data_IF_327856890971
#
_entry.id   IF_327856890971
#
_cell.length_a   1.000
_cell.length_b   1.000
_cell.length_c   1.000
_cell.angle_alpha   90.00
_cell.angle_beta   90.00
_cell.angle_gamma   90.00
#
_symmetry.space_group_name_H-M   'P 1'
#
loop_
_entity.id
_entity.type
_entity.pdbx_description
1 polymer ?
#
# COMPACT_ATOMS: atom_id res chain seq x y z
N UNK A 1 -32.78 26.28 40.59
CA UNK A 1 -33.05 26.57 39.16
C UNK A 1 -32.64 24.94 39.03
N UNK A 2 -33.52 24.32 38.84
CA UNK A 2 -34.35 22.83 38.61
C UNK A 2 -33.04 22.48 37.53
N UNK A 3 -32.88 21.18 38.97
CA UNK A 3 -31.83 20.12 38.32
C UNK A 3 -32.35 19.01 36.64
N UNK A 4 -33.69 19.08 36.62
CA UNK A 4 -34.39 18.47 35.79
C UNK A 4 -34.08 18.89 34.46
N UNK A 5 -34.02 20.62 34.58
CA UNK A 5 -34.08 21.25 32.94
C UNK A 5 -32.83 20.67 32.38
N UNK A 6 -32.08 21.02 32.78
CA UNK A 6 -30.63 20.28 32.36
C UNK A 6 -30.48 18.72 31.70
N UNK A 7 -31.31 17.94 32.53
CA UNK A 7 -31.31 16.96 32.43
C UNK A 7 -31.72 16.53 31.64
N UNK A 8 -32.82 16.80 30.97
CA UNK A 8 -33.73 16.84 29.79
C UNK A 8 -33.23 17.08 28.62
N UNK A 9 -32.79 18.56 28.32
CA UNK A 9 -31.74 19.21 27.59
C UNK A 9 -30.58 18.46 27.16
N UNK A 10 -29.75 17.85 28.19
CA UNK A 10 -28.97 16.68 27.64
C UNK A 10 -29.43 15.42 26.96
N UNK A 11 -30.07 14.73 27.29
CA UNK A 11 -31.37 13.74 26.83
C UNK A 11 -31.44 14.18 25.69
N UNK A 12 -31.86 15.40 24.83
CA UNK A 12 -32.48 15.56 23.94
C UNK A 12 -31.83 15.85 23.07
N UNK A 13 -30.53 16.31 23.47
CA UNK A 13 -29.39 16.93 22.42
C UNK A 13 -28.48 15.39 22.69
N UNK A 14 -28.38 14.98 23.17
CA UNK A 14 -27.92 13.48 22.77
C UNK A 14 -28.49 12.84 22.25
N UNK A 15 -29.81 12.06 22.36
CA UNK A 15 -30.81 11.97 21.09
C UNK A 15 -30.59 12.54 19.89
N UNK A 16 -31.30 13.86 19.54
CA UNK A 16 -30.86 14.11 18.43
C UNK A 16 -29.79 14.04 17.70
N UNK A 17 -28.79 13.79 17.96
CA UNK A 17 -27.02 14.36 17.39
C UNK A 17 -26.94 12.73 17.52
N UNK A 18 -27.36 11.79 18.25
CA UNK A 18 -27.23 10.44 17.95
C UNK A 18 -28.41 10.32 16.61
N UNK A 19 -29.16 9.81 16.63
CA UNK A 19 -29.85 9.72 15.11
C UNK A 19 -29.69 10.77 14.12
N UNK A 20 -28.99 12.17 14.22
CA UNK A 20 -28.34 12.26 13.42
C UNK A 20 -26.99 11.52 12.43
N UNK A 21 -26.58 11.20 13.30
CA UNK A 21 -25.28 10.41 13.29
C UNK A 21 -25.74 8.97 12.74
N UNK A 22 -26.57 8.43 13.03
CA UNK A 22 -27.26 7.06 12.85
C UNK A 22 -27.62 7.04 11.04
N UNK A 23 -29.09 8.68 10.96
CA UNK A 23 -28.85 8.45 9.57
C UNK A 23 -27.56 8.74 8.88
N UNK A 24 -26.62 9.20 8.86
CA UNK A 24 -25.32 9.43 8.15
C UNK A 24 -24.47 8.12 8.30
N UNK A 25 -24.57 7.53 9.28
CA UNK A 25 -24.18 6.05 8.83
C UNK A 25 -24.72 5.07 8.08
N UNK A 26 -26.30 5.13 7.87
CA UNK A 26 -26.77 4.47 7.34
C UNK A 26 -27.20 4.76 5.79
N UNK A 27 -27.04 6.57 5.58
CA UNK A 27 -26.98 6.79 4.01
C UNK A 27 -25.60 6.54 3.51
N UNK A 28 -24.62 6.67 4.28
CA UNK A 28 -23.66 6.93 3.71
C UNK A 28 -23.45 5.16 2.41
N UNK A 29 -22.37 5.72 1.31
CA UNK A 29 -22.38 4.90 0.41
C UNK A 29 -21.37 3.97 0.40
N UNK A 30 -21.08 3.04 0.05
CA UNK A 30 -19.80 1.82 0.00
C UNK A 30 -19.55 1.51 1.12
N UNK A 31 -20.32 1.51 2.34
CA UNK A 31 -20.20 1.60 3.23
C UNK A 31 -20.74 -0.55 3.97
N UNK A 32 -19.88 -1.38 4.47
CA UNK A 32 -20.09 -2.72 4.24
C UNK A 32 -21.59 -2.80 5.25
N UNK A 33 -22.33 -3.56 5.55
CA UNK A 33 -23.75 -3.36 6.50
C UNK A 33 -23.10 -3.91 7.90
N UNK A 34 -22.37 -4.89 8.15
CA UNK A 34 -21.69 -5.41 9.38
C UNK A 34 -20.78 -3.67 9.94
N UNK A 35 -20.10 -2.76 9.34
CA UNK A 35 -19.31 -1.50 9.95
C UNK A 35 -20.37 -0.97 10.29
N UNK A 36 -21.42 -0.57 9.48
CA UNK A 36 -22.67 -0.06 9.70
C UNK A 36 -23.23 -0.05 11.21
N UNK A 37 -23.27 -1.40 11.32
CA UNK A 37 -23.83 -1.70 12.61
C UNK A 37 -23.80 -1.35 13.85
N UNK A 38 -22.07 -1.76 13.63
CA UNK A 38 -20.68 -1.73 14.91
C UNK A 38 -21.24 -0.19 14.91
N UNK A 39 -21.10 0.41 14.10
CA UNK A 39 -20.80 1.87 14.84
C UNK A 39 -22.32 2.38 14.99
N UNK A 40 -23.64 1.81 14.50
CA UNK A 40 -24.73 2.46 15.52
C UNK A 40 -24.51 1.68 16.57
N UNK A 41 -24.00 0.80 17.15
CA UNK A 41 -24.22 -0.02 18.61
C UNK A 41 -22.79 0.99 19.47
N UNK A 42 -21.97 1.36 18.59
CA UNK A 42 -21.08 2.24 19.18
C UNK A 42 -21.38 3.60 19.80
N UNK A 43 -22.43 4.19 18.08
CA UNK A 43 -23.20 5.61 19.13
C UNK A 43 -23.93 5.33 19.93
N UNK A 44 -25.10 4.26 20.54
CA UNK A 44 -26.01 4.29 21.40
C UNK A 44 -25.48 3.61 22.67
N UNK A 45 -23.92 2.80 22.57
CA UNK A 45 -24.11 2.06 24.09
C UNK A 45 -23.35 3.39 24.46
N UNK A 46 -22.64 4.24 23.93
CA UNK A 46 -21.64 4.58 24.99
C UNK A 46 -22.14 6.64 24.63
N UNK A 47 -22.41 7.10 25.17
CA UNK A 47 -23.15 8.58 24.47
C UNK A 47 -22.51 9.51 24.67
N UNK A 48 -22.29 10.27 24.15
CA UNK A 48 -21.15 11.43 23.53
C UNK A 48 -19.78 10.85 23.48
N UNK A 49 -19.38 9.63 24.11
CA UNK A 49 -17.91 9.27 23.61
C UNK A 49 -17.96 8.30 22.56
N UNK A 50 -19.21 7.75 22.30
CA UNK A 50 -19.38 6.97 20.92
C UNK A 50 -19.88 8.17 19.59
N UNK A 51 -20.16 8.97 19.83
CA UNK A 51 -20.39 9.92 18.81
C UNK A 51 -19.13 10.38 18.35
N UNK A 52 -18.23 10.99 19.13
CA UNK A 52 -16.86 11.39 19.42
C UNK A 52 -16.48 10.39 18.71
N UNK A 53 -16.27 9.06 18.65
CA UNK A 53 -14.96 7.78 18.68
C UNK A 53 -15.79 7.86 16.40
N UNK A 54 -17.49 8.11 16.55
CA UNK A 54 -17.63 8.25 15.09
C UNK A 54 -16.90 9.42 14.43
N UNK A 55 -17.11 10.18 14.74
CA UNK A 55 -16.63 11.53 14.44
C UNK A 55 -14.95 11.27 14.03
N UNK A 56 -14.56 11.04 14.83
CA UNK A 56 -12.89 10.71 14.62
C UNK A 56 -12.21 9.78 14.00
N UNK A 57 -12.97 8.22 13.54
CA UNK A 57 -12.45 7.40 13.47
C UNK A 57 -13.71 6.54 12.46
N UNK A 58 -15.21 7.10 11.90
CA UNK A 58 -16.16 5.98 11.10
C UNK A 58 -16.03 6.76 9.49
N UNK A 59 -15.26 7.84 9.88
CA UNK A 59 -15.17 8.42 8.11
C UNK A 59 -13.82 8.56 7.82
N UNK A 60 -13.61 8.01 6.46
CA UNK A 60 -12.36 8.50 5.91
C UNK A 60 -12.63 9.92 5.61
N UNK A 61 -11.75 10.69 6.00
CA UNK A 61 -12.01 12.36 6.02
C UNK A 61 -10.37 12.67 5.33
N UNK A 62 -10.56 13.05 3.68
CA UNK A 62 -9.66 13.17 3.15
C UNK A 62 -10.41 14.70 2.39
N UNK A 63 -9.56 15.34 2.29
CA UNK A 63 -10.21 16.70 1.84
C UNK A 63 -10.72 16.45 -0.10
N UNK A 64 -11.77 16.90 -0.34
CA UNK A 64 -12.13 16.62 -1.42
C UNK A 64 -10.93 17.01 -2.76
N UNK A 65 -11.33 18.36 -2.35
CA UNK A 65 -10.26 19.07 -3.31
C UNK A 65 -8.79 17.91 -3.34
N UNK A 66 -8.11 17.41 -2.47
CA UNK A 66 -6.97 16.60 -2.56
C UNK A 66 -7.10 15.18 -3.30
N UNK A 67 -8.42 14.76 -2.40
CA UNK A 67 -8.81 13.57 -3.55
C UNK A 67 -8.84 13.96 -5.11
N UNK A 68 -9.82 14.73 -5.48
CA UNK A 68 -10.44 15.71 -6.70
C UNK A 68 -8.21 15.66 -7.41
N UNK A 69 -8.30 16.71 -6.67
CA UNK A 69 -6.30 16.98 -7.52
C UNK A 69 -5.47 15.47 -7.99
N UNK A 70 -5.60 14.00 -6.61
CA UNK A 70 -5.06 13.31 -6.98
C UNK A 70 -5.81 12.43 -8.79
N UNK A 71 -6.95 12.70 -8.38
CA UNK A 71 -7.56 12.09 -9.84
C UNK A 71 -7.29 12.64 -10.98
N UNK A 72 -7.34 14.33 -11.30
CA UNK A 72 -6.76 15.07 -11.93
C UNK A 72 -5.50 14.60 -12.63
N UNK A 73 -4.86 14.63 -12.08
CA UNK A 73 -3.50 13.91 -12.34
C UNK A 73 -3.42 13.13 -12.62
N UNK A 74 -3.90 11.72 -12.13
CA UNK A 74 -4.10 10.40 -12.48
C UNK A 74 -4.64 10.49 -13.97
N UNK A 75 -5.85 10.95 -14.33
CA UNK A 75 -6.68 10.85 -15.47
C UNK A 75 -5.61 11.73 -16.77
N UNK A 76 -5.05 12.61 -15.70
CA UNK A 76 -4.03 13.30 -17.20
C UNK A 76 -2.73 12.16 -17.75
N UNK A 77 -2.03 11.74 -16.60
CA UNK A 77 -0.89 11.18 -17.03
C UNK A 77 -1.59 9.54 -17.84
N UNK A 78 -2.77 9.36 -17.44
CA UNK A 78 -3.70 8.59 -18.15
C UNK A 78 -3.72 8.84 -19.84
N UNK A 79 -4.28 9.89 -20.15
CA UNK A 79 -3.95 10.26 -21.33
C UNK A 79 -2.66 10.21 -21.79
N UNK A 80 -1.76 10.46 -21.48
CA UNK A 80 -0.46 10.22 -21.97
C UNK A 80 0.17 8.57 -22.44
N UNK A 81 -0.72 7.55 -21.93
CA UNK A 81 0.03 6.44 -22.12
C UNK A 81 -0.39 5.75 -23.58
N UNK A 82 -1.12 6.22 -24.67
CA UNK A 82 -1.09 5.99 -26.06
C UNK A 82 -0.45 5.27 -26.63
N UNK A 83 1.43 4.74 -26.34
CA UNK A 83 2.36 4.78 -27.23
C UNK A 83 2.95 3.39 -26.97
N UNK A 84 2.55 2.69 -25.98
CA UNK A 84 3.36 1.45 -25.59
C UNK A 84 2.26 0.48 -26.33
N UNK A 85 2.60 -1.13 -26.63
CA UNK A 85 1.59 -1.68 -27.25
C UNK A 85 1.35 -2.47 -25.73
N UNK A 86 0.07 -2.73 -25.81
CA UNK A 86 -0.82 -3.05 -24.48
C UNK A 86 -0.97 -4.81 -24.82
N UNK A 87 -0.84 -5.80 -24.26
CA UNK A 87 -1.10 -6.83 -23.87
C UNK A 87 -2.63 -6.94 -24.04
N UNK A 88 -3.27 -7.46 -24.84
CA UNK A 88 -4.68 -7.60 -25.53
C UNK A 88 -4.55 -8.95 -24.24
N UNK A 89 -6.15 -8.37 -23.19
CA UNK A 89 -6.71 -9.68 -22.87
C UNK A 89 -7.68 -10.62 -23.24
N UNK A 90 -6.83 -11.65 -23.88
CA UNK A 90 -7.76 -12.93 -24.31
C UNK A 90 -8.45 -13.57 -23.31
N UNK A 91 -9.62 -13.86 -23.35
CA UNK A 91 -10.98 -14.17 -22.53
C UNK A 91 -10.07 -16.05 -22.61
N UNK A 92 -9.72 -16.12 -23.29
CA UNK A 92 -9.21 -18.27 -23.68
C UNK A 92 -7.76 -18.27 -22.88
N UNK A 93 -7.14 -17.15 -22.48
CA UNK A 93 -6.40 -17.36 -21.71
C UNK A 93 -6.84 -16.94 -20.14
N UNK A 94 -5.83 -18.11 -19.42
CA UNK A 94 -6.50 -17.73 -18.10
C UNK A 94 -5.82 -16.68 -17.23
N UNK A 95 -4.74 -15.96 -18.04
CA UNK A 95 -4.32 -14.02 -17.21
C UNK A 95 -5.23 -13.28 -17.61
N UNK A 96 -6.26 -13.73 -18.73
CA UNK A 96 -6.94 -12.56 -19.57
C UNK A 96 -8.28 -11.62 -18.55
N UNK A 97 -8.83 -12.86 -17.87
CA UNK A 97 -9.69 -11.64 -16.84
C UNK A 97 -8.86 -11.31 -15.30
N UNK A 98 -7.99 -11.41 -15.54
CA UNK A 98 -7.29 -10.90 -14.34
C UNK A 98 -6.57 -9.60 -14.84
N UNK A 99 -6.19 -9.63 -15.92
CA UNK A 99 -5.45 -8.26 -16.72
C UNK A 99 -7.20 -7.51 -17.12
N UNK A 100 -7.99 -8.07 -16.92
CA UNK A 100 -9.14 -7.15 -17.61
C UNK A 100 -9.83 -6.60 -16.47
N UNK A 101 -9.72 -7.62 -15.21
CA UNK A 101 -9.98 -6.85 -14.07
C UNK A 101 -8.81 -6.11 -13.40
N UNK A 102 -7.79 -6.13 -13.37
CA UNK A 102 -7.03 -5.26 -12.95
C UNK A 102 -6.70 -3.37 -13.69
N UNK A 103 -6.91 -4.06 -14.93
CA UNK A 103 -7.28 -2.75 -15.96
C UNK A 103 -8.30 -1.76 -15.75
N UNK A 104 -9.51 -2.36 -15.06
CA UNK A 104 -10.37 -1.60 -14.80
C UNK A 104 -10.57 -0.90 -13.28
N UNK A 105 -9.57 -1.87 -12.37
CA UNK A 105 -8.99 -1.17 -10.96
C UNK A 105 -8.71 0.23 -11.55
N UNK A 106 -7.50 -0.24 -12.15
CA UNK A 106 -6.40 0.69 -12.20
C UNK A 106 -5.91 1.13 -13.28
N UNK A 107 -6.64 1.18 -14.46
CA UNK A 107 -6.39 1.49 -15.32
C UNK A 107 -4.79 1.54 -16.49
N UNK A 108 -4.46 1.18 -16.12
CA UNK A 108 -3.38 0.18 -16.43
C UNK A 108 -3.09 -0.60 -17.49
N UNK A 109 -2.98 -1.17 -18.64
CA UNK A 109 -2.80 -2.44 -19.30
C UNK A 109 -1.67 -2.81 -18.89
N UNK A 110 -1.90 -4.23 -19.24
CA UNK A 110 -0.76 -5.27 -19.26
C UNK A 110 0.11 -5.03 -20.40
N UNK A 111 1.73 -4.69 -20.22
CA UNK A 111 2.52 -4.53 -20.97
C UNK A 111 3.74 -5.80 -21.18
N UNK A 112 3.99 -6.10 -22.07
CA UNK A 112 5.01 -7.22 -22.75
C UNK A 112 6.56 -6.62 -22.78
N UNK A 113 7.00 -7.40 -22.63
CA UNK A 113 8.98 -7.18 -23.34
C UNK A 113 9.47 -6.76 -21.77
N UNK A 114 9.01 -6.88 -20.87
CA UNK A 114 9.86 -6.73 -19.72
C UNK A 114 10.65 -8.11 -19.11
N UNK A 115 11.53 -7.92 -18.36
CA UNK A 115 12.63 -8.57 -17.49
C UNK A 115 12.76 -8.19 -16.49
N UNK A 116 11.76 -8.99 -15.31
CA UNK A 116 11.83 -9.09 -13.87
C UNK A 116 12.96 -9.68 -13.34
N UNK A 117 13.32 -9.47 -12.22
CA UNK A 117 14.55 -10.60 -11.49
C UNK A 117 13.96 -9.62 -10.05
N UNK A 118 14.05 -11.17 -9.36
CA UNK A 118 13.61 -11.30 -8.04
C UNK A 118 15.05 -11.08 -7.01
N UNK A 119 15.08 -9.92 -6.05
CA UNK A 119 16.32 -9.95 -5.38
C UNK A 119 15.96 -10.51 -4.26
N UNK A 120 16.88 -11.52 -3.80
CA UNK A 120 16.66 -12.58 -2.86
C UNK A 120 17.10 -12.23 -1.30
N UNK A 121 18.46 -11.64 -1.28
CA UNK A 121 19.19 -11.46 -0.17
C UNK A 121 18.45 -10.04 0.08
N UNK A 122 18.28 -9.38 1.22
CA UNK A 122 17.96 -8.10 1.88
C UNK A 122 19.05 -7.29 1.89
N UNK A 123 20.02 -7.49 2.62
CA UNK A 123 21.46 -6.56 2.01
C UNK A 123 22.03 -6.31 0.75
N UNK A 124 22.08 -7.38 0.40
CA UNK A 124 22.38 -7.19 -1.31
C UNK A 124 21.53 -6.69 -1.99
N UNK A 125 20.01 -6.86 -2.21
CA UNK A 125 19.29 -5.79 -2.55
C UNK A 125 19.43 -4.25 -2.37
N UNK A 126 19.39 -3.66 -1.27
CA UNK A 126 20.08 -2.29 -1.05
C UNK A 126 21.40 -1.55 -1.72
N UNK A 127 22.51 -2.84 -1.58
CA UNK A 127 23.71 -2.86 -2.70
C UNK A 127 23.29 -2.69 -3.96
N UNK A 128 22.04 -3.29 -4.85
CA UNK A 128 22.11 -3.35 -5.69
C UNK A 128 21.34 -1.61 -6.27
N UNK A 129 20.37 -1.19 -4.99
CA UNK A 129 19.45 -0.17 -5.54
C UNK A 129 20.93 1.03 -5.65
N UNK A 130 21.94 0.62 -4.85
CA UNK A 130 23.01 1.38 -4.67
C UNK A 130 24.03 1.62 -5.48
N UNK A 131 24.04 0.79 -6.25
CA UNK A 131 24.97 -0.02 -7.49
C UNK A 131 24.16 1.19 -8.76
N UNK A 132 22.92 0.84 -8.79
CA UNK A 132 21.67 1.36 -9.32
C UNK A 132 21.17 2.95 -9.60
N UNK A 133 21.48 3.53 -8.53
CA UNK A 133 21.54 5.09 -8.49
C UNK A 133 23.11 5.48 -8.74
N UNK A 134 24.30 4.89 -8.40
CA UNK A 134 25.11 5.17 -8.85
C UNK A 134 25.26 5.30 -10.33
N UNK A 135 24.79 4.23 -11.07
CA UNK A 135 24.98 4.45 -12.77
C UNK A 135 24.11 5.26 -13.39
N UNK A 136 23.34 6.30 -12.36
CA UNK A 136 22.05 6.92 -13.00
C UNK A 136 22.66 8.04 -13.73
N UNK A 137 22.34 8.67 -14.72
CA UNK A 137 22.60 9.59 -15.94
C UNK A 137 21.78 10.61 -16.05
N UNK A 138 20.62 10.37 -15.74
CA UNK A 138 19.45 11.83 -16.12
C UNK A 138 18.63 11.96 -14.57
N UNK A 139 17.93 11.18 -14.20
CA UNK A 139 17.40 11.30 -12.81
C UNK A 139 16.91 9.90 -12.06
N UNK A 140 17.24 10.20 -10.57
CA UNK A 140 16.47 9.20 -10.04
C UNK A 140 15.43 9.49 -9.47
N UNK A 141 13.94 8.70 -9.32
CA UNK A 141 12.86 9.18 -8.68
C UNK A 141 12.67 8.11 -7.51
N UNK A 142 12.71 8.19 -6.20
CA UNK A 142 12.61 7.29 -5.13
C UNK A 142 11.36 7.65 -4.28
N UNK A 143 10.78 6.50 -3.68
CA UNK A 143 9.23 6.62 -2.81
C UNK A 143 9.59 5.38 -2.17
N UNK A 144 9.54 5.75 -0.67
CA UNK A 144 9.19 4.96 0.05
C UNK A 144 7.96 5.19 1.83
N UNK A 145 7.59 3.81 1.95
CA UNK A 145 6.94 4.52 2.98
C UNK A 145 7.80 4.61 4.61
N UNK A 146 8.67 3.79 4.48
CA UNK A 146 9.52 4.15 5.63
C UNK A 146 11.22 4.03 5.05
N UNK A 147 11.56 5.09 5.71
CA UNK A 147 13.32 5.00 5.22
C UNK A 147 13.77 5.38 7.01
N UNK A 148 14.97 4.62 7.52
CA UNK A 148 15.74 5.01 8.85
C UNK A 148 16.90 5.37 8.40
N UNK A 149 17.77 6.78 9.28
CA UNK A 149 18.56 6.93 8.98
C UNK A 149 19.71 5.69 9.95
N UNK A 150 19.32 4.48 9.40
CA UNK A 150 20.03 3.38 9.56
C UNK A 150 21.17 3.15 8.66
N UNK A 151 22.16 1.92 8.44
CA UNK A 151 22.91 1.73 7.66
C UNK A 151 22.78 1.64 6.34
N UNK A 152 21.72 0.93 5.81
CA UNK A 152 20.95 0.78 4.78
C UNK A 152 20.44 2.67 4.43
N UNK A 153 19.58 2.86 5.19
CA UNK A 153 18.62 4.02 4.78
C UNK A 153 20.01 5.32 4.38
N UNK A 154 21.35 4.83 5.03
CA UNK A 154 22.83 6.03 5.17
C UNK A 154 23.45 5.57 3.76
N UNK A 155 23.32 4.12 3.53
CA UNK A 155 23.99 3.97 1.87
C UNK A 155 23.20 4.40 0.69
N UNK A 156 21.79 4.52 0.73
CA UNK A 156 20.83 5.05 -0.33
C UNK A 156 21.38 6.89 -0.38
N UNK A 157 20.79 7.17 0.73
CA UNK A 157 21.00 8.67 0.78
C UNK A 157 22.19 8.92 0.39
N UNK A 158 23.76 8.25 0.30
CA UNK A 158 25.08 9.24 0.30
C UNK A 158 24.90 8.83 -1.17
N UNK A 159 24.47 7.54 -2.03
CA UNK A 159 24.28 7.50 -3.24
C UNK A 159 23.30 8.47 -4.00
N UNK A 160 22.56 8.80 -3.80
CA UNK A 160 21.52 10.25 -4.13
C UNK A 160 22.28 11.70 -3.89
N UNK A 161 22.84 11.34 -3.11
CA UNK A 161 23.73 12.54 -3.05
C UNK A 161 25.38 13.11 -4.18
N UNK A 162 25.83 11.71 -4.20
CA UNK A 162 26.59 11.67 -5.02
C UNK A 162 26.12 11.33 -6.41
N UNK A 163 24.95 11.10 -6.72
CA UNK A 163 24.16 11.09 -7.69
C UNK A 163 24.38 12.78 -8.53
N UNK A 164 23.58 13.42 -7.18
CA UNK A 164 23.08 15.08 -7.21
C UNK A 164 24.68 15.66 -7.81
N UNK A 165 25.67 15.49 -7.31
CA UNK A 165 27.08 15.81 -7.80
C UNK A 165 27.63 15.82 -8.73
N UNK A 166 26.61 14.65 -9.66
CA UNK A 166 26.63 14.00 -10.85
C UNK A 166 26.01 15.04 -11.59
N UNK A 167 25.19 15.74 -11.49
CA UNK A 167 24.39 16.69 -12.22
C UNK A 167 22.98 15.80 -12.05
N UNK A 168 22.86 14.58 -11.68
CA UNK A 168 21.79 13.55 -12.31
C UNK A 168 20.32 14.33 -10.72
N UNK A 169 19.21 14.69 -11.39
CA UNK A 169 18.08 14.75 -10.83
C UNK A 169 17.42 13.97 -9.81
N UNK A 170 17.71 14.28 -8.38
CA UNK A 170 17.10 13.34 -7.56
C UNK A 170 15.80 13.49 -6.85
N UNK A 171 14.91 13.12 -6.92
CA UNK A 171 13.67 13.05 -6.36
C UNK A 171 13.11 12.65 -5.03
N UNK A 172 12.73 12.67 -4.39
CA UNK A 172 12.47 11.87 -2.95
C UNK A 172 11.27 11.94 -2.31
N UNK A 173 10.37 10.82 -2.11
CA UNK A 173 9.11 11.10 -1.44
C UNK A 173 9.14 9.80 -0.43
N UNK A 174 8.76 10.78 0.70
CA UNK A 174 8.68 9.50 1.91
C UNK A 174 7.40 9.82 2.89
N UNK A 175 7.36 8.69 3.28
CA UNK A 175 5.78 8.90 4.24
C UNK A 175 5.83 9.63 5.60
N UNK A 176 5.27 10.60 5.99
CA UNK A 176 5.76 11.48 7.21
C UNK A 176 6.12 10.62 8.59
N UNK A 177 4.92 9.70 8.84
CA UNK A 177 4.71 8.96 9.39
C UNK A 177 6.24 7.75 9.74
N UNK A 178 5.58 6.71 8.47
CA UNK A 178 6.72 5.81 8.38
C UNK A 178 8.33 6.35 8.59
N UNK A 179 8.52 7.34 8.22
CA UNK A 179 10.02 7.75 7.80
C UNK A 179 10.48 8.97 9.07
N UNK A 180 9.91 9.43 10.21
CA UNK A 180 9.36 10.37 10.73
C UNK A 180 11.10 10.44 11.53
N UNK A 181 11.58 9.79 11.76
CA UNK A 181 13.18 9.48 11.85
C UNK A 181 14.17 10.24 11.23
N UNK A 182 13.91 9.85 9.97
CA UNK A 182 14.75 10.31 8.86
C UNK A 182 14.14 11.92 8.69
N UNK A 183 13.73 11.91 8.75
CA UNK A 183 12.91 13.75 8.10
C UNK A 183 13.30 14.56 9.53
N UNK A 184 13.68 14.05 10.24
CA UNK A 184 14.16 14.76 11.73
C UNK A 184 15.65 14.46 11.78
N UNK A 185 16.15 14.09 11.10
CA UNK A 185 17.61 13.49 11.26
C UNK A 185 18.64 14.07 10.02
N UNK A 186 20.11 14.64 10.31
CA UNK A 186 21.01 15.49 9.36
C UNK A 186 21.05 14.65 8.34
N UNK A 187 20.67 13.55 8.18
CA UNK A 187 20.89 12.67 6.93
C UNK A 187 19.97 13.14 5.58
N UNK A 188 18.78 13.70 6.32
CA UNK A 188 17.42 14.51 5.57
C UNK A 188 18.21 15.83 5.10
N UNK A 189 18.67 16.36 6.15
CA UNK A 189 19.38 17.88 5.76
C UNK A 189 20.59 17.72 4.61
N UNK A 190 21.42 16.72 5.03
CA UNK A 190 22.42 16.67 4.39
C UNK A 190 22.02 16.11 2.28
N UNK A 191 20.95 15.50 2.55
CA UNK A 191 19.96 15.40 1.38
C UNK A 191 19.85 16.53 0.65
N UNK A 192 19.05 17.48 1.10
CA UNK A 192 18.19 18.91 0.28
C UNK A 192 19.61 19.55 0.51
N UNK A 193 20.41 19.67 0.92
CA UNK A 193 22.48 20.68 0.70
C UNK A 193 22.66 19.89 -0.76
N UNK A 194 22.88 18.94 -0.45
CA UNK A 194 23.11 18.37 -2.23
C UNK A 194 22.59 18.47 -3.01
N UNK A 195 21.34 19.24 -3.20
CA UNK A 195 20.22 18.95 -4.21
C UNK A 195 18.91 18.53 -3.98
N UNK A 196 18.94 17.29 -3.39
CA UNK A 196 18.09 16.20 -3.77
C UNK A 196 16.78 17.14 -3.41
N UNK A 197 15.94 17.06 -3.98
CA UNK A 197 14.36 17.22 -4.17
C UNK A 197 13.88 16.55 -3.17
N UNK A 198 13.42 16.33 -1.65
CA UNK A 198 12.91 15.67 -0.80
C UNK A 198 11.20 16.46 -0.29
N UNK A 199 10.66 15.48 -0.62
CA UNK A 199 8.99 16.34 0.06
C UNK A 199 8.45 14.84 0.92
N UNK A 200 7.44 15.34 1.40
CA UNK A 200 6.85 14.35 2.59
C UNK A 200 5.32 13.79 2.16
N UNK A 201 5.09 13.19 1.93
CA UNK A 201 3.72 12.49 1.63
C UNK A 201 2.61 12.48 3.42
N UNK A 202 1.38 13.08 3.00
CA UNK A 202 0.88 13.17 4.27
C UNK A 202 1.26 14.12 5.68
N UNK A 203 2.01 15.16 5.23
CA UNK A 203 2.98 16.00 6.36
C UNK A 203 1.76 16.19 7.43
N UNK A 204 2.22 16.42 8.93
CA UNK A 204 1.78 16.37 9.83
C UNK A 204 0.91 17.86 9.84
N UNK A 205 0.07 17.69 10.31
CA UNK A 205 -0.31 19.34 10.86
C UNK A 205 0.06 19.47 12.55
N UNK A 206 -0.75 20.46 13.34
CA UNK A 206 -0.79 20.86 14.44
C UNK A 206 -1.37 19.25 15.41
N UNK A 207 -0.45 18.87 15.54
CA UNK A 207 -0.68 17.42 16.29
C UNK A 207 -2.47 17.17 16.55
N UNK A 208 -2.85 18.03 17.05
CA UNK A 208 -4.68 17.83 17.58
C UNK A 208 -5.28 18.40 16.57
N UNK A 209 -5.08 19.35 16.17
CA UNK A 209 -6.22 20.16 14.99
C UNK A 209 -6.35 18.47 13.42
N UNK A 210 -5.05 18.09 13.51
CA UNK A 210 -4.47 16.64 12.27
C UNK A 210 -5.24 15.75 12.43
N UNK A 211 -5.25 15.27 13.85
CA UNK A 211 -6.83 14.09 14.03
C UNK A 211 -7.66 14.03 14.22
N UNK A 212 -8.42 15.29 14.20
CA UNK A 212 -9.40 15.65 14.33
C UNK A 212 -10.12 16.02 12.73
N UNK A 213 -8.88 15.59 11.87
CA UNK A 213 -9.31 16.06 10.33
C UNK A 213 -8.61 15.50 9.23
N UNK A 214 -7.79 14.69 9.83
CA UNK A 214 -6.78 13.79 8.86
C UNK A 214 -7.12 12.29 9.81
N UNK A 215 -6.94 11.66 9.17
CA UNK A 215 -7.15 10.20 9.21
C UNK A 215 -5.69 9.61 9.16
N UNK A 216 -4.95 9.29 10.33
CA UNK A 216 -3.49 8.47 10.81
C UNK A 216 -3.01 7.60 9.73
N UNK A 217 -4.23 6.47 9.76
CA UNK A 217 -4.27 5.15 9.28
C UNK A 217 -3.74 5.53 7.71
N UNK A 218 -4.25 6.48 6.88
CA UNK A 218 -4.16 6.42 5.60
C UNK A 218 -2.43 7.00 4.92
N UNK A 219 -1.75 6.37 4.76
CA UNK A 219 -0.43 6.32 4.14
C UNK A 219 0.01 5.91 3.09
N UNK A 220 1.14 6.35 2.36
CA UNK A 220 2.00 6.16 1.05
C UNK A 220 2.35 4.71 1.17
N UNK A 221 2.18 3.80 0.95
CA UNK A 221 3.03 2.38 1.31
C UNK A 221 3.17 1.63 0.12
N UNK A 222 4.36 2.80 -0.32
CA UNK A 222 4.39 2.57 -1.95
C UNK A 222 5.98 2.33 -1.59
N UNK A 223 6.26 1.51 -2.04
CA UNK A 223 7.99 1.47 -2.94
C UNK A 223 8.07 0.75 -4.19
N UNK A 224 8.86 2.34 -4.66
CA UNK A 224 9.47 2.52 -5.86
C UNK A 224 10.78 3.24 -5.75
N UNK A 225 11.61 2.63 -6.89
CA UNK A 225 12.43 3.51 -7.47
C UNK A 225 12.63 3.27 -8.96
N UNK A 226 12.38 4.49 -9.60
CA UNK A 226 12.63 4.63 -10.83
C UNK A 226 14.30 5.13 -11.00
N UNK A 227 14.81 5.07 -12.40
CA UNK A 227 16.23 5.30 -13.05
C UNK A 227 16.06 5.45 -14.16
N UNK A 228 16.50 6.58 -14.94
CA UNK A 228 16.66 7.43 -15.98
C UNK A 228 14.92 6.57 -16.82
N UNK A 229 13.99 6.49 -16.26
CA UNK A 229 13.25 5.74 -17.01
C UNK A 229 13.36 4.45 -17.94
N UNK A 230 14.46 3.74 -17.50
CA UNK A 230 15.10 2.40 -17.76
C UNK A 230 14.96 1.28 -17.10
N UNK A 231 15.37 1.76 -15.57
CA UNK A 231 15.29 0.12 -14.36
C UNK A 231 14.32 0.66 -13.17
N UNK A 232 13.44 0.09 -13.02
CA UNK A 232 12.77 0.56 -11.90
C UNK A 232 12.85 -0.98 -10.83
N UNK A 233 12.63 -0.31 -9.38
CA UNK A 233 12.79 -1.17 -8.53
C UNK A 233 11.26 -1.16 -7.58
N UNK A 234 10.56 -2.36 -7.15
CA UNK A 234 9.42 -2.68 -6.27
C UNK A 234 9.05 -3.67 -5.64
N UNK A 235 8.57 -3.19 -4.57
CA UNK A 235 8.31 -4.54 -4.01
C UNK A 235 8.10 -4.23 -2.55
N UNK A 236 7.99 -5.11 -1.59
CA UNK A 236 7.75 -5.24 0.22
C UNK A 236 8.57 -4.41 1.01
N UNK A 237 10.17 -4.51 0.55
CA UNK A 237 11.10 -4.09 1.32
C UNK A 237 10.77 -2.27 1.59
N UNK A 238 11.28 -2.03 2.62
CA UNK A 238 11.65 -0.50 2.78
C UNK A 238 13.08 0.03 2.69
N UNK A 239 13.55 1.17 2.76
CA UNK A 239 14.56 1.81 2.79
C UNK A 239 15.22 1.65 4.54
N UNK A 240 15.67 -0.01 4.96
CA UNK A 240 15.58 0.15 6.56
C UNK A 240 17.04 -1.09 6.67
N UNK A 241 17.35 -1.33 7.62
CA UNK A 241 18.13 -2.51 7.98
C UNK A 241 17.19 -3.50 8.11
N UNK A 242 17.41 -5.03 7.87
CA UNK A 242 16.70 -6.02 7.87
C UNK A 242 16.41 -6.29 9.73
N UNK A 243 17.15 -5.73 10.25
CA UNK A 243 17.10 -5.60 11.65
C UNK A 243 16.18 -4.87 12.71
N UNK A 244 15.67 -3.78 11.92
CA UNK A 244 14.24 -3.00 11.82
C UNK A 244 14.25 -2.79 13.24
N UNK A 245 15.32 -1.61 13.90
CA UNK A 245 15.61 -1.49 15.31
C UNK A 245 14.11 -0.84 15.84
N UNK A 246 12.71 -0.18 15.16
CA UNK A 246 11.62 0.16 15.43
C UNK A 246 11.18 -0.98 15.97
N UNK A 247 11.26 -2.55 16.04
CA UNK A 247 10.73 -3.32 16.02
C UNK A 247 11.78 -4.57 16.00
N UNK A 248 12.79 -4.52 16.80
CA UNK A 248 13.41 -5.56 16.88
C UNK A 248 12.99 -6.80 17.45
N UNK A 249 12.20 -7.05 18.29
CA UNK A 249 11.79 -8.21 18.77
C UNK A 249 10.92 -8.85 17.60
N UNK A 250 10.65 -8.26 16.44
CA UNK A 250 10.17 -9.36 15.42
C UNK A 250 10.69 -9.44 14.24
N UNK A 251 12.16 -8.75 14.58
CA UNK A 251 12.99 -9.04 13.33
C UNK A 251 13.71 -10.69 13.40
N UNK A 252 14.47 -10.76 12.48
CA UNK A 252 14.86 -10.50 10.89
C UNK A 252 13.00 -9.99 10.14
N UNK A 253 13.24 -8.94 9.32
CA UNK A 253 11.75 -8.74 8.39
C UNK A 253 12.66 -9.39 7.12
N UNK A 254 11.96 -10.32 6.36
CA UNK A 254 11.86 -10.85 5.56
C UNK A 254 11.08 -10.29 4.46
N UNK A 255 11.66 -8.95 3.36
CA UNK A 255 11.35 -8.61 2.25
C UNK A 255 11.70 -8.99 0.93
N UNK A 256 10.83 -8.92 0.05
CA UNK A 256 11.24 -8.91 -0.98
C UNK A 256 11.52 -7.63 -2.06
N UNK A 257 12.39 -7.92 -2.87
CA UNK A 257 12.44 -6.57 -4.17
C UNK A 257 12.53 -7.13 -5.45
N UNK A 258 11.90 -6.43 -6.30
CA UNK A 258 11.87 -6.90 -8.15
C UNK A 258 12.56 -5.54 -8.60
N UNK A 259 13.66 -5.77 -9.28
CA UNK A 259 14.22 -5.47 -10.30
C UNK A 259 13.42 -5.51 -11.61
N UNK A 260 12.99 -4.45 -12.19
CA UNK A 260 12.01 -4.27 -13.73
C UNK A 260 12.62 -3.45 -14.39
N UNK A 261 12.90 -4.19 -15.81
CA UNK A 261 13.45 -3.63 -17.27
C UNK A 261 12.05 -3.48 -17.71
N UNK A 262 12.07 -2.56 -18.90
CA UNK A 262 10.82 -2.60 -19.86
C UNK A 262 9.43 -2.12 -20.09
N UNK A 263 8.80 -1.75 -20.55
CA UNK A 263 7.76 -1.10 -20.55
C UNK A 263 6.93 -0.97 -19.35
N UNK A 264 7.23 -1.61 -18.78
CA UNK A 264 6.49 -1.98 -16.67
C UNK A 264 6.96 -0.53 -15.79
N UNK A 265 8.16 -0.63 -16.39
CA UNK A 265 8.69 0.60 -15.78
C UNK A 265 8.24 1.75 -16.14
N UNK A 266 7.60 2.79 -17.11
CA UNK A 266 7.29 3.29 -17.32
C UNK A 266 5.70 3.85 -16.86
N UNK A 267 4.87 2.67 -16.33
CA UNK A 267 3.91 2.39 -15.10
C UNK A 267 4.42 2.65 -13.58
N UNK A 268 5.31 2.03 -13.31
CA UNK A 268 6.24 2.67 -12.07
C UNK A 268 6.32 4.55 -12.03
N UNK A 269 6.93 4.41 -12.85
CA UNK A 269 7.42 6.43 -13.30
C UNK A 269 6.20 7.09 -13.43
N UNK A 270 4.93 6.30 -13.88
CA UNK A 270 3.70 7.22 -13.67
C UNK A 270 3.06 7.03 -12.25
N UNK A 271 3.57 6.20 -11.56
CA UNK A 271 2.90 5.95 -10.30
C UNK A 271 3.66 7.48 -9.50
N UNK A 272 4.73 7.16 -9.61
CA UNK A 272 5.95 7.88 -8.84
C UNK A 272 5.34 9.71 -8.94
N UNK A 273 5.30 9.55 -10.18
CA UNK A 273 4.89 10.93 -10.78
C UNK A 273 3.73 11.59 -10.41
N UNK A 274 2.46 10.64 -10.30
CA UNK A 274 1.24 10.73 -10.06
C UNK A 274 1.38 11.59 -8.61
N UNK A 275 2.18 10.85 -7.29
CA UNK A 275 2.31 11.57 -6.24
C UNK A 275 3.12 12.27 -6.38
N UNK A 276 4.39 12.74 -6.55
CA UNK A 276 4.92 13.83 -6.89
C UNK A 276 3.69 15.36 -7.25
N UNK A 277 3.56 14.85 -8.18
CA UNK A 277 2.69 16.00 -8.51
C UNK A 277 1.36 16.05 -7.32
N UNK A 278 0.63 15.29 -7.06
CA UNK A 278 -0.40 15.46 -6.14
C UNK A 278 0.09 16.30 -4.76
N UNK A 279 1.70 15.93 -4.19
CA UNK A 279 1.91 16.19 -3.24
C UNK A 279 2.66 18.09 -3.17
N UNK A 280 3.11 17.71 -4.55
CA UNK A 280 4.46 19.38 -4.85
C UNK A 280 3.27 20.24 -5.78
N UNK A 281 2.29 19.84 -6.52
CA UNK A 281 1.92 20.61 -7.89
C UNK A 281 2.35 20.73 -8.81
N UNK A 282 3.79 20.81 -8.98
CA UNK A 282 4.29 20.54 -10.07
C UNK A 282 4.50 20.01 -11.18
N UNK A 283 4.16 20.02 -12.58
CA UNK A 283 3.80 19.40 -13.42
C UNK A 283 5.43 18.70 -13.63
N UNK A 284 5.35 17.25 -13.98
CA UNK A 284 6.44 16.13 -14.08
C UNK A 284 5.68 15.32 -15.68
N UNK A 285 4.66 15.26 -15.77
CA UNK A 285 3.96 14.57 -16.91
C UNK A 285 5.11 14.58 -18.50
N UNK A 286 5.76 15.51 -18.74
CA UNK A 286 7.03 15.05 -19.74
C UNK A 286 7.63 14.11 -19.96
N UNK A 287 8.16 13.88 -18.28
CA UNK A 287 9.28 12.80 -18.00
C UNK A 287 8.64 11.70 -18.49
N UNK A 288 7.11 10.90 -18.66
CA UNK A 288 6.91 10.41 -18.44
C UNK A 288 6.68 9.38 -19.64
N UNK A 289 8.35 8.58 -19.82
CA UNK A 289 8.72 8.71 -21.54
C UNK A 289 8.41 7.60 -21.88
N UNK A 290 7.93 6.77 -23.41
CA UNK A 290 7.65 5.57 -23.48
C UNK A 290 9.28 4.76 -23.21
N UNK A 291 9.21 3.31 -22.91
CA UNK A 291 9.67 2.76 -22.73
C UNK A 291 10.14 1.11 -23.58
N UNK A 292 11.24 1.32 -23.95
CA UNK A 292 11.37 -0.18 -25.16
C UNK A 292 11.04 -1.22 -24.80
N UNK A 293 10.70 -2.20 -25.38
CA UNK A 293 11.07 -3.63 -24.60
C UNK A 293 12.57 -3.86 -24.58
N UNK A 294 12.56 -4.91 -23.38
CA UNK A 294 14.08 -5.46 -23.18
C UNK A 294 14.14 -6.84 -24.12
N UNK A 295 12.87 -7.32 -23.86
CA UNK A 295 12.92 -8.89 -23.99
C UNK A 295 12.22 -9.19 -25.07
N UNK A 296 12.00 -10.34 -25.79
CA UNK A 296 11.85 -11.05 -26.76
C UNK A 296 11.09 -12.17 -26.39
N UNK A 297 9.76 -12.75 -26.53
CA UNK A 297 8.85 -11.89 -25.72
C UNK A 297 8.69 -11.64 -24.45
N UNK A 298 9.74 -11.64 -23.68
CA UNK A 298 9.70 -11.27 -21.93
C UNK A 298 8.74 -11.26 -21.78
N UNK A 299 8.59 -10.56 -20.16
CA UNK A 299 7.44 -10.81 -19.27
C UNK A 299 5.76 -9.98 -19.71
N UNK A 300 4.77 -10.48 -19.31
CA UNK A 300 3.77 -9.67 -19.66
C UNK A 300 3.93 -9.30 -18.18
N UNK A 301 3.47 -7.81 -18.15
CA UNK A 301 3.92 -7.49 -16.20
C UNK A 301 2.45 -6.16 -16.71
N UNK A 302 2.21 -5.94 -15.69
CA UNK A 302 0.99 -4.87 -15.07
C UNK A 302 0.88 -4.67 -13.92
N UNK A 303 0.96 -2.91 -13.94
CA UNK A 303 1.37 -2.07 -12.65
C UNK A 303 -0.18 -1.99 -11.99
N UNK A 304 -0.90 -2.09 -11.15
CA UNK A 304 -1.84 -1.85 -10.37
C UNK A 304 -1.37 -0.98 -9.03
N UNK A 305 -1.89 0.43 -9.13
CA UNK A 305 -1.03 1.23 -8.12
C UNK A 305 -2.85 1.48 -7.47
N UNK A 306 -2.74 1.13 -6.16
CA UNK A 306 -4.43 2.06 -4.80
C UNK A 306 -4.04 2.87 -4.58
N UNK A 307 -5.23 3.38 -4.01
CA UNK A 307 -4.73 4.86 -3.45
C UNK A 307 -6.23 5.18 -2.73
N UNK A 308 -6.47 6.59 -2.09
CA UNK A 308 -7.74 6.68 -1.42
C UNK A 308 -8.63 7.69 -2.59
N UNK A 309 -7.80 7.94 -3.58
CA UNK A 309 -8.95 8.20 -4.93
C UNK A 309 -9.60 7.17 -5.50
N UNK A 310 -9.10 5.97 -5.56
CA UNK A 310 -9.94 4.72 -6.21
C UNK A 310 -11.16 4.09 -5.22
N UNK A 311 -11.72 3.38 -5.64
CA UNK A 311 -13.07 2.60 -4.91
C UNK A 311 -12.18 1.74 -3.74
N UNK A 312 -12.59 2.18 -2.56
CA UNK A 312 -13.20 0.56 -1.73
C UNK A 312 -12.63 -0.75 -2.14
N UNK A 313 -12.18 -1.41 -1.40
CA UNK A 313 -11.90 -2.59 -2.17
C UNK A 313 -11.19 -3.17 -3.23
N UNK A 314 -10.59 -2.10 -4.00
CA UNK A 314 -9.67 -2.25 -5.48
C UNK A 314 -9.09 -3.22 -5.04
N UNK A 315 -8.25 -3.02 -4.15
CA UNK A 315 -6.95 -4.57 -3.71
C UNK A 315 -7.74 -6.04 -3.67
N UNK A 316 -8.80 -6.20 -3.03
CA UNK A 316 -9.95 -7.38 -3.13
C UNK A 316 -10.36 -7.66 -4.21
N UNK A 317 -10.75 -6.70 -4.69
CA UNK A 317 -11.30 -7.24 -6.38
C UNK A 317 -10.27 -7.38 -6.97
N UNK A 318 -8.94 -6.74 -7.51
CA UNK A 318 -7.90 -7.80 -8.16
C UNK A 318 -6.87 -9.14 -7.59
N UNK A 319 -6.95 -9.44 -6.04
CA UNK A 319 -7.15 -10.80 -5.47
C UNK A 319 -7.84 -11.20 -6.13
N UNK A 320 -8.71 -11.51 -6.05
CA UNK A 320 -10.02 -11.90 -6.04
C UNK A 320 -10.46 -12.38 -7.34
N UNK A 321 -10.18 -11.62 -8.60
CA UNK A 321 -9.59 -11.99 -9.51
C UNK A 321 -8.81 -13.28 -9.66
N UNK A 322 -7.52 -12.89 -9.24
CA UNK A 322 -6.49 -14.20 -9.20
C UNK A 322 -6.58 -15.30 -8.82
N UNK A 323 -7.50 -15.56 -7.50
CA UNK A 323 -7.81 -16.39 -6.73
C UNK A 323 -9.08 -17.03 -7.24
N UNK A 324 -10.38 -16.48 -8.70
CA UNK A 324 -10.77 -16.89 -9.26
C UNK A 324 -10.50 -17.82 -10.51
N UNK A 325 -8.91 -17.06 -10.96
CA UNK A 325 -8.68 -17.47 -12.04
C UNK A 325 -7.64 -18.91 -11.83
N UNK A 326 -7.34 -19.10 -10.77
CA UNK A 326 -6.39 -19.92 -10.12
C UNK A 326 -7.04 -21.33 -10.66
N UNK A 327 -5.62 -22.38 -11.21
CA UNK A 327 -6.39 -23.78 -11.23
C UNK A 327 -5.39 -24.84 -10.19
N UNK A 328 -4.50 -24.23 -9.88
CA UNK A 328 -3.34 -25.32 -9.73
C UNK A 328 -2.94 -24.98 -8.25
N UNK A 329 -2.01 -23.70 -8.10
CA UNK A 329 -1.32 -23.35 -6.99
C UNK A 329 -1.84 -21.87 -6.48
N UNK A 330 -2.03 -21.62 -5.40
CA UNK A 330 -1.85 -20.38 -4.73
C UNK A 330 -1.02 -20.14 -3.79
N UNK A 331 0.06 -18.90 -3.77
CA UNK A 331 0.86 -18.95 -2.34
C UNK A 331 0.39 -17.47 -2.31
N UNK A 332 0.38 -17.14 -0.43
CA UNK A 332 0.19 -15.73 -0.26
C UNK A 332 0.89 -15.74 1.20
N UNK A 333 1.80 -15.17 1.10
CA UNK A 333 2.78 -14.02 1.99
C UNK A 333 2.17 -12.72 2.87
N UNK A 334 1.78 -12.68 3.74
CA UNK A 334 1.01 -11.45 4.14
C UNK A 334 1.70 -11.25 6.01
N UNK A 335 2.00 -10.38 6.30
CA UNK A 335 2.09 -10.21 7.90
C UNK A 335 0.60 -10.11 8.51
N UNK A 336 -0.29 -9.24 7.74
CA UNK A 336 -1.41 -8.89 8.23
C UNK A 336 -2.67 -9.27 7.59
N UNK A 337 -3.35 -10.72 8.08
CA UNK A 337 -4.40 -11.12 7.22
C UNK A 337 -5.77 -10.31 8.09
N UNK A 338 -6.16 -9.78 7.68
CA UNK A 338 -7.50 -9.22 7.73
C UNK A 338 -8.42 -8.37 6.44
N UNK A 339 -8.42 -9.51 6.07
CA UNK A 339 -9.86 -9.67 4.66
C UNK A 339 -10.65 -9.22 4.75
N UNK A 340 -11.46 -8.53 3.97
CA UNK A 340 -12.63 -8.28 3.86
C UNK A 340 -13.84 -9.41 3.60
N UNK A 341 -14.80 -9.75 3.51
CA UNK A 341 -15.61 -10.80 3.48
C UNK A 341 -15.51 -11.77 2.03
N UNK A 342 -15.23 -10.56 1.21
CA UNK A 342 -15.29 -11.19 -0.80
C UNK A 342 -13.76 -11.65 -0.79
N UNK A 343 -12.56 -11.43 -0.30
CA UNK A 343 -11.73 -11.85 -0.34
C UNK A 343 -11.26 -13.49 0.60
N UNK A 344 -11.72 -12.97 1.55
CA UNK A 344 -12.21 -13.97 2.55
C UNK A 344 -12.39 -15.21 1.96
N UNK A 345 -13.94 -15.45 1.30
CA UNK A 345 -14.96 -16.25 0.55
C UNK A 345 -13.71 -16.44 -0.47
N UNK A 346 -13.40 -15.53 -1.55
CA UNK A 346 -12.19 -16.48 -3.08
C UNK A 346 -11.12 -17.06 -2.62
N UNK A 347 -10.45 -17.04 -1.08
CA UNK A 347 -9.81 -17.58 -0.69
C UNK A 347 -10.03 -19.11 -0.30
N UNK A 348 -11.09 -18.82 0.12
CA UNK A 348 -12.20 -20.04 0.72
C UNK A 348 -12.43 -21.08 -0.69
N UNK A 349 -13.17 -20.60 -1.63
CA UNK A 349 -13.67 -20.69 -2.53
C UNK A 349 -12.63 -21.98 -3.76
N UNK A 350 -11.44 -20.62 -3.87
CA UNK A 350 -10.21 -21.73 -4.55
C UNK A 350 -9.65 -22.83 -3.84
N UNK A 351 -9.86 -22.95 -2.25
CA UNK A 351 -9.33 -24.32 -1.92
C UNK A 351 -10.25 -25.51 -2.18
N UNK A 352 -11.56 -24.91 -1.77
CA UNK A 352 -12.60 -25.96 -2.24
C UNK A 352 -12.81 -26.43 -3.67
N UNK A 353 -12.21 -25.84 -4.38
CA UNK A 353 -12.71 -26.24 -5.94
C UNK A 353 -11.03 -27.27 -6.52
N UNK A 354 -10.32 -27.20 -5.86
CA UNK A 354 -8.62 -28.19 -5.76
C UNK A 354 -7.63 -27.20 -5.74
N UNK A 355 -7.76 -26.03 -5.89
CA UNK A 355 -6.31 -25.01 -5.70
C UNK A 355 -5.87 -25.39 -4.53
N UNK A 356 -4.42 -25.83 -4.51
CA UNK A 356 -3.46 -25.99 -3.55
C UNK A 356 -2.87 -24.56 -2.88
N UNK A 357 -3.96 -23.97 -1.85
CA UNK A 357 -3.70 -22.70 -1.35
C UNK A 357 -2.53 -23.05 -0.44
N UNK A 358 -1.94 -22.23 -0.04
CA UNK A 358 -0.87 -22.30 0.97
C UNK A 358 -0.47 -20.86 1.42
N UNK A 359 -0.83 -20.51 2.61
CA UNK A 359 -1.01 -19.28 3.48
C UNK A 359 0.14 -19.33 4.39
N UNK A 360 1.17 -17.90 4.13
CA UNK A 360 2.57 -17.99 5.17
C UNK A 360 2.26 -17.02 5.96
N UNK A 361 2.05 -16.73 7.14
CA UNK A 361 1.87 -15.77 8.40
C UNK A 361 2.65 -15.77 9.26
N UNK A 362 3.11 -14.49 9.94
CA UNK A 362 4.07 -14.54 11.27
C UNK A 362 3.25 -15.46 12.37
N UNK A 363 4.23 -16.41 13.10
CA UNK A 363 3.91 -17.07 14.03
C UNK A 363 3.55 -15.94 15.06
N UNK A 364 4.32 -14.74 14.94
CA UNK A 364 4.02 -13.55 16.18
C UNK A 364 4.31 -12.17 15.55
N UNK A 365 2.48 -11.84 15.02
CA UNK A 365 2.02 -10.57 14.64
C UNK A 365 3.20 -8.95 15.39
N UNK A 366 3.23 -8.24 14.86
CA UNK A 366 3.67 -6.93 15.44
C UNK A 366 2.87 -6.40 16.56
N UNK A 367 1.42 -6.54 15.75
CA UNK A 367 0.12 -6.12 16.04
C UNK A 367 -0.49 -7.04 16.97
N UNK A 368 -0.78 -7.01 18.02
CA UNK A 368 -1.80 -7.59 18.74
C UNK A 368 -3.62 -7.75 18.32
N UNK A 369 -3.68 -6.75 17.84
CA UNK A 369 -5.24 -6.31 17.44
C UNK A 369 -5.32 -7.48 15.80
N UNK A 370 -4.20 -6.49 15.15
CA UNK A 370 -4.33 -7.95 13.96
C UNK A 370 -3.97 -8.99 13.71
N UNK A 371 -2.87 -9.11 14.63
CA UNK A 371 -2.66 -10.82 15.20
C UNK A 371 -4.16 -11.93 15.71
N UNK A 372 -5.14 -11.25 16.49
CA UNK A 372 -5.87 -11.78 17.38
C UNK A 372 -7.07 -11.65 16.00
N UNK A 373 -7.66 -10.76 15.45
CA UNK A 373 -8.33 -10.97 14.18
C UNK A 373 -7.62 -11.85 13.08
N UNK A 374 -6.39 -11.71 12.99
CA UNK A 374 -6.27 -12.81 11.71
C UNK A 374 -6.55 -14.29 12.18
N UNK A 375 -6.58 -14.22 13.72
CA UNK A 375 -6.99 -15.84 13.97
C UNK A 375 -8.36 -16.50 14.44
N UNK A 376 -8.98 -15.68 13.86
CA UNK A 376 -10.43 -15.56 13.50
C UNK A 376 -11.00 -15.99 12.22
N UNK A 377 -10.17 -16.00 11.26
CA UNK A 377 -10.35 -16.67 10.13
C UNK A 377 -9.72 -18.18 10.11
N UNK A 378 -8.69 -18.18 10.77
CA UNK A 378 -7.71 -19.56 10.88
C UNK A 378 -9.16 -20.90 10.95
N UNK A 379 -9.82 -21.09 11.39
CA UNK A 379 -10.60 -22.19 11.60
C UNK A 379 -11.14 -22.25 9.68
N UNK A 380 -11.78 -21.26 9.66
CA UNK A 380 -12.62 -21.24 8.08
C UNK A 380 -11.45 -21.71 7.25
N UNK A 381 -10.01 -21.16 7.10
CA UNK A 381 -9.73 -21.34 6.16
C UNK A 381 -9.09 -23.12 6.44
N UNK A 382 -8.52 -23.44 7.30
CA UNK A 382 -7.95 -24.93 7.64
C UNK A 382 -9.31 -25.65 7.18
N UNK A 383 -10.50 -25.42 7.57
CA UNK A 383 -11.78 -26.15 6.96
C UNK A 383 -12.00 -26.80 5.41
N UNK A 384 -11.92 -25.07 4.40
CA UNK A 384 -11.69 -25.07 3.42
C UNK A 384 -10.46 -25.51 2.96
N UNK A 385 -9.38 -26.16 3.50
CA UNK A 385 -8.52 -27.25 3.24
C UNK A 385 -7.10 -26.21 2.90
N UNK A 386 -7.18 -25.26 3.16
CA UNK A 386 -5.66 -23.94 3.03
C UNK A 386 -4.62 -24.64 3.91
N UNK A 387 -3.47 -24.67 3.30
CA UNK A 387 -2.83 -24.94 4.18
C UNK A 387 -1.88 -23.77 4.76
N UNK A 388 -2.14 -23.66 6.27
CA UNK A 388 -1.58 -22.10 6.96
C UNK A 388 -0.28 -23.00 7.67
N UNK A 389 0.96 -21.74 7.11
CA UNK A 389 2.20 -22.26 7.55
C UNK A 389 2.70 -21.00 8.63
N UNK A 390 2.84 -20.89 9.47
CA UNK A 390 3.57 -19.96 10.96
C UNK A 390 5.52 -20.16 10.29
N UNK A 391 5.72 -18.79 9.94
CA UNK A 391 7.38 -17.83 9.96
C UNK A 391 7.43 -17.83 11.37
N UNK A 392 8.28 -18.89 11.73
CA UNK A 392 9.79 -18.17 13.14
C UNK A 392 10.82 -18.29 12.80
N UNK A 393 11.24 -16.80 13.51
CA UNK A 393 12.59 -17.27 13.43
C UNK A 393 13.55 -17.81 12.58
N UNK A 394 13.24 -17.49 11.46
CA UNK A 394 13.82 -18.36 9.68
C UNK A 394 13.08 -19.84 9.78
N UNK A 395 12.57 -20.16 10.26
CA UNK A 395 11.99 -21.76 10.48
C UNK A 395 10.14 -21.25 9.86
N UNK A 396 9.24 -22.25 9.23
CA UNK A 396 8.24 -22.78 8.40
C UNK A 396 7.35 -24.06 9.36
N UNK A 397 6.09 -23.72 10.16
CA UNK A 397 5.72 -24.72 11.04
C UNK A 397 4.08 -24.50 10.14
N UNK A 398 4.05 -25.95 9.50
CA UNK A 398 2.47 -25.81 9.46
C UNK A 398 1.58 -26.10 10.62
N UNK A 399 0.24 -25.78 10.69
CA UNK A 399 -0.77 -25.46 11.29
C UNK A 399 -1.63 -26.60 11.33
N UNK A 400 -2.12 -27.48 11.66
CA UNK A 400 -3.10 -28.46 11.47
C UNK A 400 -4.40 -27.69 12.47
N UNK A 401 -5.92 -28.06 12.01
CA UNK A 401 -7.30 -27.92 12.72
C UNK A 401 -7.29 -27.86 13.89
N UNK A 402 -6.36 -29.39 14.87
CA UNK A 402 -6.54 -29.55 16.22
C UNK A 402 -5.59 -28.87 17.35
N UNK A 403 -4.80 -27.99 16.44
CA UNK A 403 -3.46 -26.84 17.29
C UNK A 403 -3.80 -25.59 17.95
N UNK A 404 -5.34 -25.23 17.72
CA UNK A 404 -5.61 -24.01 17.92
C UNK A 404 -5.26 -24.01 19.47
N UNK A 405 -5.03 -22.77 20.07
CA UNK A 405 -5.08 -22.53 21.85
C UNK A 405 -6.36 -22.24 21.83
#
# INVERSE_FOLDING_TARGET
MMPGMWTTLFFFTHTTLSLVIIARVLLRPRVEPSVRLAWIMVVEAVPLLGIAAYLLFGEVRMKQAEVQRMSDVRDRLTGLRTAVPAVRADRSDPAGPIIAANEAVGGMQAVQGNSLQLLEESDGAIDELVAAIDAATDHVHLLFYIWLPDASGTKVAQALCRAEDRGVQCRVIVDALGSRSLVRSELWDRMSQAGVECVTAFPWGLPFISILFQRLDLRNHRKILVIDNAVAFTGSRNCADMAFAIKARFAPWVDILVRVEGPAVRQLQGVFLSDWMSYTGRDLGPMLQPVAPVADPGVAAQVVATGPDLRAGSVSDCLSAMLHAARDRVVITTPYYVPDDALDAAIRAAARRGVQVTMILPARNDSLIVGATSQGFYYGLLAAGVRLMLFRDGQMASMKVGAMP
#
